data_IF_801211294266
#
_entry.id   IF_801211294266
#
_cell.length_a   1.000
_cell.length_b   1.000
_cell.length_c   1.000
_cell.angle_alpha   90.00
_cell.angle_beta   90.00
_cell.angle_gamma   90.00
#
_symmetry.space_group_name_H-M   'P 1'
#
loop_
_entity.id
_entity.type
_entity.pdbx_description
1 polymer ?
#
# COMPACT_ATOMS: atom_id res chain seq x y z
N UNK A 1 -18.76 -3.87 49.47
CA UNK A 1 -16.40 -3.64 49.26
C UNK A 1 -16.29 -2.55 48.44
N UNK A 2 -16.01 -1.22 48.60
CA UNK A 2 -15.75 0.33 47.98
C UNK A 2 -14.93 -0.06 47.30
N UNK A 3 -14.72 0.23 45.41
CA UNK A 3 -13.54 -0.15 44.95
C UNK A 3 -12.74 1.05 45.38
N UNK A 4 -11.60 0.72 45.45
CA UNK A 4 -10.84 2.06 46.10
C UNK A 4 -10.33 2.84 44.78
N UNK A 5 -10.02 3.90 44.99
CA UNK A 5 -10.04 5.14 43.95
C UNK A 5 -8.37 4.97 43.08
N UNK A 6 -7.77 4.18 43.82
CA UNK A 6 -6.34 3.68 43.30
C UNK A 6 -6.58 2.45 42.12
N UNK A 7 -7.95 2.05 42.44
CA UNK A 7 -7.74 0.88 41.31
C UNK A 7 -8.38 1.17 39.94
N UNK A 8 -9.45 2.10 39.71
CA UNK A 8 -9.92 3.20 39.09
C UNK A 8 -8.71 3.61 38.35
N UNK A 9 -8.09 4.31 38.90
CA UNK A 9 -6.93 5.26 38.15
C UNK A 9 -6.07 4.10 37.39
N UNK A 10 -5.83 2.88 37.77
CA UNK A 10 -4.86 2.09 37.38
C UNK A 10 -5.86 1.83 35.84
N UNK A 11 -7.11 1.52 36.06
CA UNK A 11 -7.67 0.88 34.97
C UNK A 11 -7.65 2.03 34.13
N UNK A 12 -7.26 3.55 34.36
CA UNK A 12 -8.15 4.51 33.27
C UNK A 12 -6.57 4.69 32.31
N UNK A 13 -5.51 4.50 33.29
CA UNK A 13 -4.06 4.59 32.28
C UNK A 13 -3.69 3.38 31.60
N UNK A 14 -4.19 2.20 32.41
CA UNK A 14 -4.13 0.86 31.39
C UNK A 14 -5.15 0.96 29.67
N UNK A 15 -6.10 1.77 29.55
CA UNK A 15 -7.23 2.10 28.55
C UNK A 15 -6.36 3.14 27.74
N UNK A 16 -5.93 3.72 27.80
CA UNK A 16 -4.72 4.52 26.87
C UNK A 16 -3.75 4.40 26.34
N UNK A 17 -3.16 2.91 26.43
CA UNK A 17 -2.38 2.51 25.45
C UNK A 17 -2.57 1.38 24.80
N UNK A 18 -3.88 1.11 24.44
CA UNK A 18 -4.89 0.63 23.40
C UNK A 18 -4.86 1.50 21.69
N UNK A 19 -3.78 2.51 21.96
CA UNK A 19 -4.31 3.28 20.71
C UNK A 19 -3.07 3.33 19.55
N UNK A 20 -3.32 2.96 18.37
CA UNK A 20 -2.78 2.63 17.25
C UNK A 20 -2.16 1.48 17.14
N UNK A 21 -3.02 0.58 16.35
CA UNK A 21 -2.13 -0.02 15.19
C UNK A 21 -1.09 0.24 13.90
N UNK A 22 -0.05 0.35 14.40
CA UNK A 22 1.35 0.65 13.03
C UNK A 22 0.67 0.23 12.08
N UNK A 23 0.17 0.67 10.95
CA UNK A 23 0.02 0.05 9.93
C UNK A 23 0.82 -0.94 9.02
N UNK A 24 0.74 -2.40 9.79
CA UNK A 24 2.09 -3.42 9.33
C UNK A 24 2.48 -3.77 8.12
N UNK A 25 1.27 -3.35 7.03
CA UNK A 25 1.84 -3.05 5.82
C UNK A 25 3.28 -2.37 5.25
N UNK A 26 2.93 -1.20 6.21
CA UNK A 26 4.42 -0.35 5.75
C UNK A 26 6.04 -0.78 5.82
N UNK A 27 5.80 -1.74 7.48
CA UNK A 27 7.19 -2.33 7.14
C UNK A 27 7.57 -3.67 6.61
N UNK A 28 7.01 -4.03 5.98
CA UNK A 28 7.33 -5.55 5.39
C UNK A 28 7.50 -5.07 3.99
N UNK A 29 6.72 -4.37 3.32
CA UNK A 29 7.07 -3.39 2.06
C UNK A 29 8.53 -2.73 2.23
N UNK A 30 8.55 -1.96 3.22
CA UNK A 30 9.81 -0.97 3.53
C UNK A 30 10.84 -2.07 3.66
N UNK A 31 11.25 -3.16 4.41
CA UNK A 31 11.88 -4.25 4.49
C UNK A 31 12.66 -5.15 3.26
N UNK A 32 11.79 -5.27 2.86
CA UNK A 32 11.59 -6.18 1.02
C UNK A 32 12.27 -5.37 0.33
N UNK A 33 11.88 -3.58 0.28
CA UNK A 33 12.49 -3.01 -0.57
C UNK A 33 13.75 -2.19 -0.14
N UNK A 34 14.31 -2.54 0.47
CA UNK A 34 15.27 -1.97 1.26
C UNK A 34 14.81 -0.58 1.84
N UNK A 35 13.91 -0.05 1.53
CA UNK A 35 13.11 1.55 2.15
C UNK A 35 13.37 2.62 0.73
N UNK A 36 13.38 1.60 -0.58
CA UNK A 36 13.55 2.31 -2.09
C UNK A 36 12.26 2.81 -2.40
N UNK A 37 12.04 3.89 -2.72
CA UNK A 37 10.78 4.18 -3.00
C UNK A 37 11.15 4.95 -4.85
N UNK A 38 10.09 4.48 -5.59
CA UNK A 38 10.26 4.63 -6.78
C UNK A 38 10.33 5.92 -7.43
N UNK A 39 11.48 6.98 -7.34
CA UNK A 39 10.96 8.38 -7.78
C UNK A 39 10.82 8.66 -9.39
N UNK A 40 10.95 10.19 -10.02
CA UNK A 40 10.79 10.52 -11.33
C UNK A 40 11.59 10.03 -12.31
N UNK A 41 13.20 10.21 -11.52
CA UNK A 41 14.57 9.16 -12.01
C UNK A 41 13.97 7.55 -12.70
N UNK A 42 13.36 7.07 -12.22
CA UNK A 42 12.93 5.04 -12.59
C UNK A 42 11.90 5.40 -13.37
N UNK A 43 11.20 6.18 -13.68
CA UNK A 43 9.85 6.81 -14.91
C UNK A 43 10.97 7.16 -16.01
N UNK A 44 11.81 7.99 -15.89
CA UNK A 44 12.69 8.68 -17.01
C UNK A 44 13.64 7.74 -17.57
N UNK A 45 14.37 6.66 -16.72
CA UNK A 45 14.98 5.64 -17.18
C UNK A 45 14.87 4.49 -17.00
N UNK A 46 13.83 3.29 -17.02
CA UNK A 46 13.96 2.99 -15.83
C UNK A 46 14.98 1.39 -16.64
N UNK A 47 15.31 1.08 -17.53
CA UNK A 47 16.43 0.27 -17.70
C UNK A 47 17.85 0.28 -16.77
N UNK A 48 18.05 1.43 -15.95
CA UNK A 48 18.75 1.87 -15.51
C UNK A 48 18.81 1.30 -14.09
N UNK A 49 17.78 0.78 -13.42
CA UNK A 49 16.96 0.41 -12.13
C UNK A 49 16.57 -1.05 -11.98
N UNK A 50 16.82 -1.57 -13.30
CA UNK A 50 16.46 -3.24 -13.83
C UNK A 50 16.69 -3.86 -12.74
N UNK A 51 16.19 -5.39 -12.20
CA UNK A 51 16.54 -5.82 -11.53
C UNK A 51 16.49 -5.37 -9.61
N UNK A 52 16.58 -4.05 -9.32
CA UNK A 52 15.86 -3.82 -8.30
C UNK A 52 14.54 -3.93 -7.48
N UNK A 53 15.00 -3.72 -6.54
CA UNK A 53 13.21 -3.78 -5.57
C UNK A 53 13.23 -1.87 -5.07
N UNK A 54 11.93 -1.93 -5.61
CA UNK A 54 10.89 -0.43 -5.63
C UNK A 54 9.59 -0.58 -4.78
N UNK A 55 9.23 0.42 -3.92
CA UNK A 55 7.99 0.46 -3.66
C UNK A 55 7.43 1.86 -4.57
N UNK A 56 6.50 0.94 -5.44
CA UNK A 56 5.54 2.42 -6.24
C UNK A 56 4.23 2.36 -5.82
N UNK A 57 3.36 3.73 -5.76
CA UNK A 57 1.71 3.23 -5.25
C UNK A 57 1.36 4.74 -6.41
N UNK A 58 0.22 4.30 -6.87
CA UNK A 58 -0.85 4.70 -7.66
C UNK A 58 -2.12 4.31 -7.21
N UNK A 59 -2.54 4.73 -8.47
CA UNK A 59 -4.35 5.03 -8.68
C UNK A 59 -4.23 3.81 -10.04
N UNK A 60 -5.33 2.74 -9.97
CA UNK A 60 -5.48 1.49 -10.74
C UNK A 60 -6.42 2.33 -11.63
N UNK A 61 -5.68 1.90 -12.98
CA UNK A 61 -6.54 2.50 -13.88
C UNK A 61 -7.11 0.81 -14.78
N UNK A 62 -6.63 0.08 -14.43
CA UNK A 62 -7.31 -1.53 -14.82
C UNK A 62 -6.52 -2.84 -14.43
N UNK A 63 -7.35 -3.42 -14.69
CA UNK A 63 -7.16 -5.04 -13.94
C UNK A 63 -7.34 -5.96 -14.84
N UNK A 64 -6.02 -6.79 -15.89
CA UNK A 64 -6.65 -7.83 -16.37
C UNK A 64 -5.87 -9.19 -15.46
N UNK A 65 -6.92 -10.35 -15.32
CA UNK A 65 -6.73 -11.70 -14.70
C UNK A 65 -6.47 -12.84 -15.70
N UNK A 66 -5.49 -13.57 -15.81
CA UNK A 66 -5.06 -14.30 -16.61
C UNK A 66 -5.45 -15.58 -15.61
N UNK A 67 -4.74 -16.68 -15.91
CA UNK A 67 -4.49 -18.04 -15.59
C UNK A 67 -3.51 -18.38 -15.08
N UNK A 68 -3.07 -17.80 -13.29
CA UNK A 68 -1.97 -17.86 -12.95
C UNK A 68 -1.03 -16.79 -12.49
N UNK A 69 -1.66 -15.18 -13.31
CA UNK A 69 -1.27 -13.87 -13.25
C UNK A 69 -2.14 -12.84 -13.61
N UNK A 70 -2.24 -12.05 -12.85
CA UNK A 70 -2.75 -10.90 -13.04
C UNK A 70 -1.81 -9.32 -13.53
N UNK A 71 -2.52 -8.68 -14.79
CA UNK A 71 -1.65 -7.49 -14.91
C UNK A 71 -2.32 -6.61 -14.56
N UNK A 72 -1.96 -5.83 -13.24
CA UNK A 72 -2.40 -4.20 -13.06
C UNK A 72 -1.80 -3.21 -13.79
N UNK A 73 -2.57 -2.02 -14.26
CA UNK A 73 -1.91 -0.87 -15.31
C UNK A 73 -2.18 0.27 -14.02
N UNK A 74 -1.07 1.05 -13.58
CA UNK A 74 -1.23 1.26 -12.55
C UNK A 74 -1.10 3.33 -12.53
N UNK A 75 -1.75 4.39 -12.18
CA UNK A 75 -1.27 5.84 -12.65
C UNK A 75 -0.21 5.69 -11.45
N UNK A 76 1.41 5.89 -11.42
CA UNK A 76 1.71 6.31 -10.34
C UNK A 76 1.92 7.45 -9.64
N UNK A 77 2.23 7.84 -8.57
CA UNK A 77 2.29 9.16 -8.09
C UNK A 77 3.53 9.10 -6.65
N UNK A 78 3.84 10.00 -6.45
CA UNK A 78 4.70 10.31 -5.37
C UNK A 78 4.03 10.06 -4.37
N UNK A 79 4.84 9.17 -3.43
CA UNK A 79 4.52 8.14 -1.73
C UNK A 79 4.85 9.40 -0.86
N UNK A 80 3.79 9.17 0.37
CA UNK A 80 4.14 10.34 1.40
C UNK A 80 4.87 9.42 2.09
N UNK A 81 5.33 9.47 3.47
CA UNK A 81 6.09 9.15 4.69
C UNK A 81 5.27 8.05 5.29
N UNK A 82 3.90 7.44 4.49
CA UNK A 82 3.65 6.26 5.11
C UNK A 82 2.94 5.45 3.94
N UNK A 83 3.75 5.72 2.96
CA UNK A 83 4.25 4.87 1.39
C UNK A 83 2.45 5.09 1.27
N UNK A 84 1.76 6.03 1.34
CA UNK A 84 0.25 6.35 0.20
C UNK A 84 0.60 7.02 -0.94
N UNK A 85 0.03 6.95 -1.81
CA UNK A 85 0.09 7.67 -3.05
C UNK A 85 -0.56 8.98 -2.83
N UNK A 86 0.42 10.12 -3.21
CA UNK A 86 0.09 11.43 -2.92
C UNK A 86 -1.11 12.01 -4.76
N UNK A 87 -1.72 12.04 -4.79
CA UNK A 87 -2.88 12.21 -5.82
C UNK A 87 -3.15 13.40 -6.53
N UNK A 88 -2.70 14.53 -4.88
CA UNK A 88 -2.58 15.99 -4.78
C UNK A 88 -1.29 16.38 -5.94
N UNK A 89 -0.18 15.61 -5.93
CA UNK A 89 0.90 15.92 -6.98
C UNK A 89 0.70 15.41 -8.14
N UNK A 90 1.55 16.06 -9.18
CA UNK A 90 1.82 15.50 -10.36
C UNK A 90 2.04 14.07 -10.89
N UNK A 91 1.41 13.29 -11.54
CA UNK A 91 1.50 11.60 -11.65
C UNK A 91 2.82 11.66 -12.05
N UNK A 92 4.03 10.59 -11.94
CA UNK A 92 4.94 10.41 -12.11
C UNK A 92 5.11 9.43 -13.49
N UNK A 93 3.98 8.69 -14.00
CA UNK A 93 3.77 8.00 -15.30
C UNK A 93 3.06 6.67 -15.09
N UNK A 94 2.66 6.16 -15.90
CA UNK A 94 2.09 4.71 -16.04
C UNK A 94 3.28 3.75 -15.80
N UNK A 95 2.71 2.63 -15.11
CA UNK A 95 3.52 1.26 -14.93
C UNK A 95 2.46 -0.01 -15.34
N UNK A 96 2.47 -0.96 -15.29
CA UNK A 96 2.27 -2.28 -15.56
C UNK A 96 3.21 -2.87 -14.61
N UNK A 97 2.10 -3.45 -13.71
CA UNK A 97 2.33 -4.46 -12.43
C UNK A 97 2.03 -5.93 -12.60
N UNK A 98 2.89 -7.17 -12.78
CA UNK A 98 2.55 -8.21 -12.67
C UNK A 98 2.90 -8.63 -11.57
N UNK A 99 1.31 -9.21 -11.27
CA UNK A 99 0.99 -10.34 -9.87
C UNK A 99 0.95 -11.59 -9.74
N UNK A 100 1.54 -12.21 -9.65
CA UNK A 100 1.64 -13.82 -9.86
C UNK A 100 1.18 -14.89 -8.47
N UNK A 101 0.93 -13.99 -7.36
CA UNK A 101 0.24 -13.97 -6.29
C UNK A 101 -1.29 -14.47 -6.10
N UNK A 102 -1.86 -14.75 -4.81
CA UNK A 102 -3.15 -15.04 -4.70
C UNK A 102 -4.01 -14.30 -5.41
N UNK A 103 -5.31 -14.88 -5.76
CA UNK A 103 -6.11 -14.06 -6.73
C UNK A 103 -6.68 -12.36 -6.21
N UNK A 104 -6.53 -12.00 -7.51
CA UNK A 104 -6.95 -10.51 -6.62
C UNK A 104 -8.40 -10.43 -6.21
N UNK A 105 -8.68 -10.32 -4.73
CA UNK A 105 -9.80 -9.72 -4.68
C UNK A 105 -10.63 -8.68 -5.36
N UNK A 106 -12.14 -9.20 -5.54
CA UNK A 106 -12.93 -8.35 -5.86
C UNK A 106 -13.01 -6.59 -5.35
N UNK A 107 -12.28 -6.27 -4.16
CA UNK A 107 -11.99 -4.87 -3.70
C UNK A 107 -10.60 -4.36 -4.20
N UNK A 108 -10.26 -4.75 -5.54
CA UNK A 108 -9.07 -4.68 -6.08
C UNK A 108 -9.77 -3.82 -7.72
N UNK A 109 -10.46 -2.72 -7.72
CA UNK A 109 -11.26 -1.92 -8.82
C UNK A 109 -10.85 -0.55 -9.30
N UNK A 110 -10.78 -0.74 -10.53
CA UNK A 110 -10.42 0.69 -11.37
C UNK A 110 -10.72 1.87 -9.89
N UNK A 111 -9.88 3.14 -9.93
CA UNK A 111 -9.89 4.16 -9.35
C UNK A 111 -9.41 3.67 -8.27
N UNK A 112 -9.29 2.71 -7.46
CA UNK A 112 -8.68 2.28 -6.00
C UNK A 112 -7.03 2.77 -5.81
N UNK A 113 -6.96 3.26 -4.91
CA UNK A 113 -5.14 3.68 -4.45
C UNK A 113 -4.55 2.34 -4.04
N UNK A 114 -3.48 1.93 -4.83
CA UNK A 114 -2.87 0.80 -4.73
C UNK A 114 -1.29 1.28 -4.21
N UNK A 115 -0.61 0.51 -3.24
CA UNK A 115 0.73 0.88 -3.32
C UNK A 115 1.19 -0.88 -3.34
N UNK A 116 1.96 -1.09 -4.14
CA UNK A 116 2.71 -2.38 -4.60
C UNK A 116 4.47 -2.28 -4.05
N UNK A 117 4.90 -3.20 -3.89
CA UNK A 117 6.50 -3.37 -3.37
C UNK A 117 7.14 -4.56 -4.62
N UNK A 118 7.84 -4.61 -5.86
CA UNK A 118 8.22 -5.31 -6.50
C UNK A 118 9.57 -5.20 -7.06
N UNK A 119 10.06 -6.09 -7.85
CA UNK A 119 11.17 -5.66 -8.92
C UNK A 119 11.02 -5.32 -10.33
N UNK A 120 11.68 -4.62 -10.31
CA UNK A 120 11.66 -3.45 -12.03
C UNK A 120 12.48 -4.97 -12.79
N UNK A 121 11.10 -5.32 -14.13
CA UNK A 121 11.42 -5.52 -15.14
C UNK A 121 12.19 -4.91 -16.19
N UNK A 122 12.66 -5.24 -17.23
CA UNK A 122 13.34 -5.08 -18.36
C UNK A 122 11.97 -4.60 -19.37
N UNK A 123 12.18 -3.38 -19.82
CA UNK A 123 10.86 -2.57 -19.86
C UNK A 123 10.77 -3.43 -21.42
N UNK A 124 9.86 -3.59 -21.95
CA UNK A 124 9.45 -3.96 -23.48
C UNK A 124 9.61 -2.91 -24.37
N UNK A 125 9.62 -1.65 -23.60
CA UNK A 125 9.92 -0.59 -24.77
C UNK A 125 10.90 0.41 -23.44
N UNK A 126 11.47 1.78 -24.67
CA UNK A 126 12.00 2.33 -23.70
C UNK A 126 11.12 3.25 -23.06
N UNK A 127 10.02 3.60 -22.90
CA UNK A 127 8.57 4.49 -22.28
C UNK A 127 8.09 3.77 -21.41
N UNK A 128 8.00 2.24 -21.11
CA UNK A 128 7.24 1.76 -20.19
C UNK A 128 7.97 1.16 -19.03
N UNK A 129 7.33 1.40 -18.04
CA UNK A 129 7.69 0.64 -16.53
C UNK A 129 7.01 -0.49 -16.50
N UNK A 130 7.79 -1.66 -15.91
CA UNK A 130 7.49 -3.01 -15.64
C UNK A 130 8.19 -3.05 -14.27
N UNK A 131 6.72 -3.98 -13.64
CA UNK A 131 7.65 -4.35 -12.17
C UNK A 131 6.40 -5.67 -11.73
N UNK A 132 7.44 -6.77 -11.46
CA UNK A 132 6.82 -8.16 -10.74
C UNK A 132 6.88 -7.49 -9.19
N UNK A 133 5.53 -7.44 -9.09
CA UNK A 133 4.71 -7.20 -7.53
C UNK A 133 4.73 -8.72 -6.89
N UNK A 134 5.70 -8.32 -5.64
CA UNK A 134 5.97 -9.63 -4.77
C UNK A 134 4.97 -8.97 -3.09
N UNK A 135 4.68 -7.82 -2.94
CA UNK A 135 3.97 -7.33 -2.31
C UNK A 135 2.41 -6.25 -2.96
N UNK A 136 1.62 -7.03 -2.39
CA UNK A 136 0.45 -5.88 -2.94
C UNK A 136 -0.71 -5.23 -2.00
N UNK A 137 -0.96 -3.93 -1.76
CA UNK A 137 -1.73 -3.23 -0.76
C UNK A 137 -2.79 -2.14 -1.17
N UNK A 138 -4.12 -2.54 -1.35
CA UNK A 138 -5.12 -1.96 -1.58
C UNK A 138 -5.00 -0.58 -0.85
N UNK A 139 -5.16 0.07 -0.62
CA UNK A 139 -5.69 1.43 0.19
C UNK A 139 -7.31 1.12 0.83
N UNK A 140 -7.79 0.16 0.65
CA UNK A 140 -8.89 0.04 1.57
C UNK A 140 -8.41 -0.63 3.07
N UNK A 141 -9.28 0.24 3.81
CA UNK A 141 -9.35 -0.12 4.87
C UNK A 141 -9.76 -1.39 5.25
N UNK A 142 -9.59 -2.98 5.05
CA UNK A 142 -10.49 -4.03 5.83
C UNK A 142 -10.31 -4.22 6.92
N UNK A 143 -12.37 -4.39 7.31
CA UNK A 143 -12.51 -4.44 8.67
C UNK A 143 -11.70 -5.95 9.20
N UNK A 144 -11.12 -6.31 10.27
CA UNK A 144 -10.92 -7.10 10.70
C UNK A 144 -12.27 -7.58 11.94
N UNK A 145 -13.61 -8.29 11.29
CA UNK A 145 -14.19 -8.76 12.18
C UNK A 145 -15.34 -7.78 12.92
N UNK A 146 -16.42 -7.54 12.43
CA UNK A 146 -17.40 -6.85 12.43
C UNK A 146 -17.55 -5.26 12.78
N UNK A 147 -16.07 -4.66 12.30
CA UNK A 147 -16.01 -3.56 12.51
C UNK A 147 -16.72 -2.40 11.13
N UNK A 148 -16.84 -1.22 11.17
CA UNK A 148 -16.98 -0.46 10.18
C UNK A 148 -15.58 0.43 10.14
N UNK A 149 -14.57 0.78 8.84
CA UNK A 149 -13.54 1.27 8.83
C UNK A 149 -13.66 2.71 7.73
N UNK A 150 -13.29 3.38 8.30
CA UNK A 150 -13.26 4.94 7.51
C UNK A 150 -11.70 4.78 7.75
N UNK A 151 -11.33 5.55 5.96
CA UNK A 151 -9.68 6.08 6.49
C UNK A 151 -9.75 7.78 7.04
N UNK A 152 -8.69 7.70 7.91
CA UNK A 152 -8.70 9.50 8.00
C UNK A 152 -7.23 9.78 7.91
N UNK A 153 -7.11 10.94 8.31
CA UNK A 153 -5.60 11.37 7.63
C UNK A 153 -4.61 10.60 8.54
N UNK A 154 -5.04 9.74 9.59
CA UNK A 154 -4.05 9.72 10.85
C UNK A 154 -4.13 7.92 10.57
N UNK A 155 -4.82 7.41 9.47
CA UNK A 155 -4.95 5.81 9.25
C UNK A 155 -6.02 5.38 9.05
N UNK A 156 -6.21 4.13 9.38
CA UNK A 156 -7.62 3.58 9.16
C UNK A 156 -8.36 3.54 10.80
N UNK A 157 -9.49 4.35 10.87
CA UNK A 157 -10.52 4.29 11.62
C UNK A 157 -11.35 3.15 11.99
N UNK A 158 -11.23 2.63 12.60
CA UNK A 158 -11.90 1.58 12.61
C UNK A 158 -13.08 1.62 13.86
N UNK A 159 -14.69 1.80 13.75
CA UNK A 159 -15.39 1.94 14.67
C UNK A 159 -16.54 0.50 14.78
N UNK A 160 -17.00 -0.02 16.14
CA UNK A 160 -17.55 -0.67 16.39
C UNK A 160 -18.88 -0.06 16.11
N UNK A 161 -20.02 -1.00 15.36
CA UNK A 161 -21.05 -0.75 15.82
C UNK A 161 -22.21 -0.72 16.83
#
# INVERSE_FOLDING_TARGET
>A
MRPTARFLFFLLVLGIVAGCAPSMLSSSAREWAKGKVAGPAVFARPGDYEGERYILGGVLLGVRQEPGQATLRLLAYPLDPSLYPETGQPPLGAVTVLWSGAPLSSLVMPGNRLTVAGTLLPPPDRKSLRLRAHILSPDTCVPAGGFACHRTRSGCLCRNY
#
